data_IF_781209459640
#
_entry.id   IF_781209459640
#
_cell.length_a   1.000
_cell.length_b   1.000
_cell.length_c   1.000
_cell.angle_alpha   90.00
_cell.angle_beta   90.00
_cell.angle_gamma   90.00
#
_symmetry.space_group_name_H-M   'P 1'
#
loop_
_entity.id
_entity.type
_entity.pdbx_description
1 polymer ?
#
# COMPACT_ATOMS: atom_id res chain seq x y z
N UNK A 1 2.71 40.06 -42.41
CA UNK A 1 2.37 38.56 -42.33
C UNK A 1 3.00 37.88 -41.17
N UNK A 2 3.66 38.13 -39.96
CA UNK A 2 4.63 37.47 -39.69
C UNK A 2 4.56 37.39 -38.18
N UNK A 3 3.46 38.17 -37.63
CA UNK A 3 3.44 38.49 -36.30
C UNK A 3 1.52 37.21 -35.89
N UNK A 4 1.39 37.27 -36.49
CA UNK A 4 0.21 36.32 -36.19
C UNK A 4 0.47 34.69 -36.04
N UNK A 5 1.47 34.36 -36.73
CA UNK A 5 1.86 33.01 -36.93
C UNK A 5 3.03 32.86 -35.67
N UNK A 6 3.49 33.63 -35.30
CA UNK A 6 4.28 33.47 -34.11
C UNK A 6 3.21 33.67 -32.69
N UNK A 7 2.16 33.90 -32.81
CA UNK A 7 1.33 34.08 -31.67
C UNK A 7 0.45 32.87 -31.86
N UNK A 8 -0.02 32.32 -32.92
CA UNK A 8 -0.31 30.64 -32.98
C UNK A 8 0.45 29.78 -32.43
N UNK A 9 1.62 29.79 -32.83
CA UNK A 9 3.08 28.87 -32.23
C UNK A 9 3.15 29.36 -31.43
N UNK A 10 3.12 29.85 -30.58
CA UNK A 10 3.57 30.21 -28.81
C UNK A 10 2.28 29.76 -27.70
N UNK A 11 0.96 29.96 -28.27
CA UNK A 11 -0.28 29.29 -27.77
C UNK A 11 -0.16 27.98 -27.76
N UNK A 12 -0.32 27.44 -28.95
CA UNK A 12 0.18 25.81 -29.35
C UNK A 12 1.33 25.11 -28.92
N UNK A 13 1.93 25.52 -27.95
CA UNK A 13 3.41 25.61 -27.43
C UNK A 13 3.12 25.49 -26.02
N UNK A 14 2.40 26.85 -25.47
CA UNK A 14 2.00 26.84 -24.09
C UNK A 14 1.14 25.71 -23.58
N UNK A 15 -0.03 25.78 -24.65
CA UNK A 15 -1.14 24.54 -24.59
C UNK A 15 -0.49 23.14 -24.49
N UNK A 16 0.82 23.03 -25.18
CA UNK A 16 1.34 21.11 -25.18
C UNK A 16 2.21 21.27 -23.80
N UNK A 17 2.20 22.23 -23.56
CA UNK A 17 3.30 21.76 -21.80
C UNK A 17 2.49 22.17 -20.94
N UNK A 18 1.25 22.46 -20.92
CA UNK A 18 0.10 22.75 -19.48
C UNK A 18 -0.37 20.79 -19.11
N UNK A 19 -0.55 20.43 -20.55
CA UNK A 19 -0.61 19.08 -20.32
C UNK A 19 0.33 18.11 -19.94
N UNK A 20 1.39 18.30 -19.91
CA UNK A 20 2.45 17.54 -19.52
C UNK A 20 2.66 17.20 -17.91
N UNK A 21 2.66 18.46 -17.63
CA UNK A 21 2.97 18.66 -16.09
C UNK A 21 2.33 17.84 -14.92
N UNK A 22 1.02 17.57 -15.43
CA UNK A 22 -0.08 17.00 -14.51
C UNK A 22 0.57 15.32 -14.39
N UNK A 23 0.61 14.61 -15.09
CA UNK A 23 1.26 13.25 -15.22
C UNK A 23 2.90 12.98 -14.46
N UNK A 24 3.99 13.75 -14.85
CA UNK A 24 4.61 13.90 -13.98
C UNK A 24 4.81 14.21 -12.29
N UNK A 25 4.03 15.19 -12.57
CA UNK A 25 3.75 15.60 -10.88
C UNK A 25 3.16 15.02 -9.82
N UNK A 26 2.13 13.84 -10.37
CA UNK A 26 0.93 13.38 -9.72
C UNK A 26 2.24 11.91 -9.20
N UNK A 27 3.55 11.54 -10.31
CA UNK A 27 4.17 10.39 -9.99
C UNK A 27 5.61 11.09 -8.94
N UNK A 28 5.84 12.10 -8.69
CA UNK A 28 6.96 12.74 -7.89
C UNK A 28 6.42 12.34 -6.40
N UNK A 29 4.96 12.89 -6.22
CA UNK A 29 4.23 13.21 -4.77
C UNK A 29 4.43 11.73 -4.72
N UNK A 30 3.73 10.46 -5.82
CA UNK A 30 3.70 8.76 -5.34
C UNK A 30 4.65 8.53 -4.83
N UNK A 31 6.16 9.25 -5.88
CA UNK A 31 7.10 8.37 -5.36
C UNK A 31 7.67 8.56 -3.63
N UNK A 32 7.37 9.94 -3.61
CA UNK A 32 7.65 10.64 -1.89
C UNK A 32 6.86 10.07 -1.01
N UNK A 33 5.77 9.74 -0.96
CA UNK A 33 5.13 8.47 -0.46
C UNK A 33 5.69 7.18 -0.20
N UNK A 34 6.17 6.42 -1.03
CA UNK A 34 6.71 4.87 -1.08
C UNK A 34 8.23 5.71 -0.32
N UNK A 35 8.97 6.84 -0.47
CA UNK A 35 10.15 6.83 -0.26
C UNK A 35 9.54 6.71 1.86
N UNK A 36 8.85 7.59 1.76
CA UNK A 36 8.55 7.74 3.59
C UNK A 36 8.06 6.47 3.89
N UNK A 37 7.29 5.81 3.09
CA UNK A 37 7.09 4.55 3.81
C UNK A 37 8.38 3.49 4.09
N UNK A 38 9.17 3.52 3.28
CA UNK A 38 10.31 3.11 3.22
C UNK A 38 11.63 3.35 4.74
N UNK A 39 11.66 5.18 4.78
CA UNK A 39 12.41 5.31 5.73
C UNK A 39 11.78 5.51 7.06
N UNK A 40 10.45 4.77 6.91
CA UNK A 40 9.74 4.97 8.47
C UNK A 40 9.68 6.94 8.75
N UNK A 41 9.27 7.82 7.63
CA UNK A 41 9.40 9.23 7.99
C UNK A 41 7.72 9.50 8.20
N UNK A 42 7.12 9.63 9.68
CA UNK A 42 6.02 10.34 9.45
C UNK A 42 5.21 11.62 9.18
N UNK A 43 6.11 12.15 9.43
CA UNK A 43 6.03 13.74 9.35
C UNK A 43 5.79 14.03 7.33
N UNK A 44 7.01 13.18 6.73
CA UNK A 44 6.81 13.27 5.12
C UNK A 44 5.91 12.34 4.66
N UNK A 45 5.09 11.21 5.63
CA UNK A 45 4.29 10.52 4.80
C UNK A 45 2.94 11.51 4.71
N UNK A 46 2.69 12.00 6.24
CA UNK A 46 1.55 12.96 6.14
C UNK A 46 1.22 14.38 5.56
N UNK A 47 2.72 14.66 4.85
CA UNK A 47 2.89 16.01 3.99
C UNK A 47 2.80 15.61 2.41
N UNK A 48 2.95 13.58 2.12
CA UNK A 48 2.90 13.26 1.14
C UNK A 48 1.02 13.11 0.78
N UNK A 49 0.75 12.60 2.04
CA UNK A 49 -0.83 12.55 1.84
C UNK A 49 -1.98 13.74 1.50
N UNK A 50 -0.89 14.45 2.07
CA UNK A 50 -1.87 15.70 1.60
C UNK A 50 -2.05 16.79 0.37
N UNK A 51 -0.54 15.95 -0.52
CA UNK A 51 -0.86 16.39 -1.90
C UNK A 51 -1.69 16.56 -2.56
N UNK A 52 -2.70 17.19 -3.09
CA UNK A 52 -3.30 16.79 -4.24
C UNK A 52 -2.86 15.87 -5.68
N UNK A 53 -3.94 14.81 -5.64
CA UNK A 53 -3.21 13.62 -6.51
C UNK A 53 -2.11 12.74 -6.29
N UNK A 54 -1.69 12.48 -5.12
CA UNK A 54 -1.37 11.34 -4.32
C UNK A 54 -2.01 9.92 -4.41
N UNK A 55 -1.17 9.32 -5.29
CA UNK A 55 -1.81 7.89 -5.33
C UNK A 55 -1.75 7.10 -4.36
N UNK A 56 -2.46 6.87 -3.23
CA UNK A 56 -1.89 5.67 -1.79
C UNK A 56 -1.30 4.57 -2.30
N UNK A 57 -2.02 3.70 -3.49
CA UNK A 57 -1.97 2.55 -4.30
C UNK A 57 -1.02 2.37 -4.83
N UNK A 58 0.08 3.66 -5.41
CA UNK A 58 1.20 3.80 -6.09
C UNK A 58 1.64 2.40 -6.24
N UNK A 59 2.53 2.01 -7.03
CA UNK A 59 3.42 0.53 -7.30
C UNK A 59 4.48 0.68 -7.42
N UNK A 60 5.41 0.64 -6.71
CA UNK A 60 7.33 0.54 -7.32
C UNK A 60 7.47 -0.08 -8.41
N UNK A 61 8.60 -0.61 -8.72
CA UNK A 61 8.96 -1.76 -10.10
C UNK A 61 8.77 -2.97 -9.37
N UNK A 62 8.79 -3.26 -8.44
CA UNK A 62 8.64 -4.53 -7.52
C UNK A 62 7.00 -4.97 -7.41
N UNK A 63 6.15 -3.59 -7.53
CA UNK A 63 4.64 -3.74 -7.12
C UNK A 63 4.50 -3.58 -5.68
N UNK A 64 5.50 -2.97 -4.92
CA UNK A 64 5.23 -2.54 -4.09
C UNK A 64 4.68 -1.15 -3.69
N UNK A 65 3.49 -1.48 -2.86
CA UNK A 65 2.85 -0.09 -1.98
C UNK A 65 3.39 0.64 -0.73
N UNK A 66 2.96 1.69 -0.64
CA UNK A 66 3.68 2.04 0.41
C UNK A 66 3.42 1.39 1.79
N UNK A 67 2.08 0.42 1.65
CA UNK A 67 1.28 0.06 2.73
C UNK A 67 2.69 -1.56 2.84
N UNK A 68 3.37 -2.17 1.74
CA UNK A 68 4.00 -3.01 1.35
C UNK A 68 5.49 -2.48 2.26
N UNK A 69 5.66 -1.61 1.73
CA UNK A 69 7.53 -0.94 2.44
C UNK A 69 7.05 -0.58 4.17
N UNK A 70 6.22 -0.09 4.33
CA UNK A 70 5.53 0.15 6.03
C UNK A 70 5.86 -1.16 6.50
N UNK A 71 5.06 -2.29 6.11
CA UNK A 71 5.35 -3.85 6.78
C UNK A 71 6.23 -4.69 6.76
N UNK A 72 7.74 -3.84 6.00
CA UNK A 72 8.56 -4.47 5.83
C UNK A 72 9.75 -4.11 6.61
N UNK A 73 9.33 -2.48 7.29
CA UNK A 73 10.19 -1.53 8.10
C UNK A 73 9.98 -1.87 9.38
N UNK A 74 11.16 -1.59 9.64
CA UNK A 74 11.36 -1.97 11.54
C UNK A 74 10.59 -0.46 12.25
N UNK A 75 10.87 0.56 11.58
CA UNK A 75 10.99 1.60 12.45
C UNK A 75 9.38 2.80 12.13
N UNK A 76 8.86 2.91 13.08
CA UNK A 76 7.54 3.35 12.44
C UNK A 76 6.67 3.47 12.00
N UNK A 77 6.90 2.04 11.73
CA UNK A 77 5.67 1.05 10.39
C UNK A 77 4.47 0.58 11.11
N UNK A 78 4.13 0.73 12.39
CA UNK A 78 2.91 1.05 12.68
C UNK A 78 1.84 2.30 12.94
N UNK A 79 2.27 3.60 12.79
CA UNK A 79 1.94 4.64 12.28
C UNK A 79 1.73 5.20 10.84
N UNK A 80 2.91 4.54 10.17
CA UNK A 80 2.60 4.69 8.92
C UNK A 80 1.37 4.06 8.21
N UNK A 81 1.52 2.50 8.47
CA UNK A 81 0.25 1.84 8.46
C UNK A 81 -0.72 2.45 8.71
N UNK A 82 -1.14 2.65 9.35
CA UNK A 82 -2.40 3.57 10.47
C UNK A 82 -2.78 4.37 9.39
N UNK A 83 -2.03 5.63 9.40
CA UNK A 83 -2.20 6.66 8.47
C UNK A 83 -2.70 5.80 7.04
N UNK A 84 -1.89 4.99 6.34
CA UNK A 84 -2.06 4.64 5.13
C UNK A 84 -3.41 4.46 5.20
N UNK A 85 -4.06 3.30 5.95
CA UNK A 85 -5.42 2.65 5.90
C UNK A 85 -6.54 4.01 6.93
N UNK A 86 -6.48 4.45 6.85
CA UNK A 86 -6.99 5.75 7.40
C UNK A 86 -6.91 7.15 6.36
N UNK A 87 -6.14 7.21 5.29
CA UNK A 87 -6.72 7.50 3.84
C UNK A 87 -6.87 6.11 2.99
N UNK A 88 -7.51 5.48 2.99
CA UNK A 88 -7.96 4.04 2.46
C UNK A 88 -7.13 3.59 1.24
N UNK A 89 -6.17 3.53 1.78
CA UNK A 89 -4.41 2.58 0.99
C UNK A 89 -5.22 1.11 0.81
N UNK A 90 -5.45 0.73 -0.26
CA UNK A 90 -5.93 -0.99 -0.28
C UNK A 90 -5.15 -1.81 0.08
N UNK A 91 -5.84 -2.62 1.40
CA UNK A 91 -4.39 -3.66 2.34
C UNK A 91 -4.35 -4.77 1.45
N UNK A 92 -5.00 -5.31 -0.20
CA UNK A 92 -5.39 -6.19 -0.43
C UNK A 92 -4.15 -6.19 -1.98
N UNK A 93 -3.44 -5.13 -2.41
CA UNK A 93 -2.52 -4.90 -3.69
C UNK A 93 -1.79 -6.26 -3.32
N UNK A 94 -1.24 -7.12 -4.52
CA UNK A 94 -0.62 -7.74 -4.33
C UNK A 94 1.11 -7.41 -4.93
N UNK A 95 2.11 -7.54 -4.57
CA UNK A 95 3.43 -7.30 -5.39
C UNK A 95 3.62 -8.08 -6.96
N UNK A 96 4.69 -7.87 -7.33
CA UNK A 96 4.88 -8.65 -8.09
C UNK A 96 5.07 -10.18 -7.76
N UNK A 97 5.53 -10.46 -6.54
CA UNK A 97 5.67 -11.84 -6.20
C UNK A 97 4.09 -12.43 -5.95
N UNK A 98 3.36 -11.62 -5.81
CA UNK A 98 1.76 -12.21 -5.05
C UNK A 98 1.89 -11.73 -3.76
N UNK A 99 2.70 -11.04 -3.12
CA UNK A 99 2.86 -11.12 -1.75
C UNK A 99 1.81 -9.65 -1.33
N UNK A 100 1.21 -9.91 -0.72
CA UNK A 100 -0.03 -8.66 0.12
C UNK A 100 0.97 -7.90 1.09
N UNK A 101 0.96 -6.76 1.69
CA UNK A 101 1.11 -6.60 2.97
C UNK A 101 0.70 -7.07 4.18
N UNK A 102 -0.25 -8.43 4.11
CA UNK A 102 -1.07 -8.99 5.18
C UNK A 102 0.79 -10.14 5.23
N UNK A 103 0.76 -10.37 3.83
CA UNK A 103 1.95 -11.39 4.15
C UNK A 103 3.16 -11.46 4.76
N UNK A 104 3.61 -9.63 4.41
CA UNK A 104 4.88 -9.60 4.99
C UNK A 104 4.71 -9.04 5.88
N UNK A 105 3.75 -8.61 6.91
CA UNK A 105 3.29 -8.53 8.65
C UNK A 105 3.24 -9.57 9.28
N UNK A 106 3.02 -10.58 8.84
CA UNK A 106 2.69 -12.54 8.68
C UNK A 106 3.95 -13.10 9.11
N UNK A 107 4.82 -12.82 8.07
CA UNK A 107 6.07 -13.53 8.03
C UNK A 107 7.08 -12.98 9.18
N UNK A 108 7.03 -11.27 8.91
CA UNK A 108 7.68 -10.39 9.62
C UNK A 108 7.60 -10.53 11.80
N UNK A 109 6.24 -11.19 12.02
CA UNK A 109 6.13 -11.14 13.49
C UNK A 109 5.25 -9.67 13.74
N UNK A 110 4.65 -8.88 12.52
CA UNK A 110 4.35 -7.30 13.11
C UNK A 110 3.18 -7.56 13.38
N UNK A 111 2.96 -7.96 14.81
CA UNK A 111 1.61 -8.09 15.43
C UNK A 111 0.64 -6.59 15.16
N UNK A 112 1.10 -5.43 15.55
CA UNK A 112 0.63 -4.21 15.36
C UNK A 112 0.04 -3.88 13.48
N UNK A 113 0.77 -3.95 12.48
CA UNK A 113 0.95 -3.99 11.76
C UNK A 113 -0.49 -4.85 10.80
N UNK A 114 -0.46 -6.29 11.43
CA UNK A 114 -0.69 -7.09 11.46
C UNK A 114 -2.70 -7.32 12.01
N UNK A 115 -2.69 -6.92 13.01
CA UNK A 115 -3.88 -5.80 13.31
C UNK A 115 -4.43 -5.14 12.43
N UNK A 116 -4.29 -3.79 12.32
CA UNK A 116 -4.53 -3.12 11.34
C UNK A 116 -4.98 -3.39 10.32
N UNK A 117 -4.19 -4.46 9.29
CA UNK A 117 -4.82 -4.56 8.25
C UNK A 117 -6.16 -5.41 8.06
N UNK A 118 -5.87 -6.41 9.30
CA UNK A 118 -7.05 -7.19 9.94
C UNK A 118 -8.59 -6.49 9.53
N UNK A 119 -8.39 -5.55 10.67
CA UNK A 119 -9.42 -4.71 10.58
C UNK A 119 -9.94 -4.05 9.94
N UNK A 120 -9.03 -3.16 8.55
CA UNK A 120 -9.19 -2.63 7.43
C UNK A 120 -9.67 -3.73 6.53
N UNK A 121 -10.24 -5.00 6.63
CA UNK A 121 -10.29 -6.10 5.98
C UNK A 121 -9.53 -6.22 4.66
N UNK A 122 -8.41 -6.81 5.37
CA UNK A 122 -7.34 -7.56 4.36
C UNK A 122 -7.90 -8.78 4.40
N UNK A 123 -7.62 -9.48 3.35
CA UNK A 123 -8.19 -10.76 2.82
C UNK A 123 -7.08 -11.80 3.61
N UNK A 124 -7.98 -12.66 4.54
CA UNK A 124 -6.71 -13.53 4.91
C UNK A 124 -6.42 -14.65 4.53
N UNK A 125 -6.97 -14.87 3.06
CA UNK A 125 -7.17 -16.45 2.17
C UNK A 125 -6.06 -15.97 1.26
N UNK A 126 -5.97 -14.43 0.73
CA UNK A 126 -4.88 -14.34 -0.63
C UNK A 126 -4.05 -15.21 -0.23
N UNK A 127 -3.58 -15.51 -1.79
CA UNK A 127 -2.41 -16.43 -2.41
C UNK A 127 -1.63 -15.44 -3.19
N UNK A 128 -0.15 -15.88 -2.56
CA UNK A 128 0.70 -15.17 -3.50
C UNK A 128 0.63 -16.05 -4.37
N UNK A 129 2.07 -16.07 -5.53
CA UNK A 129 2.59 -16.83 -6.47
C UNK A 129 3.05 -18.07 -6.21
N UNK A 130 3.37 -18.62 -4.96
CA UNK A 130 3.97 -19.64 -4.51
C UNK A 130 2.40 -20.65 -3.57
N UNK A 131 1.50 -20.21 -3.79
CA UNK A 131 -0.01 -20.54 -3.06
C UNK A 131 0.21 -20.06 -1.82
N UNK A 132 0.82 -19.61 -1.06
CA UNK A 132 1.21 -19.69 -0.20
C UNK A 132 0.26 -17.87 0.18
N UNK A 133 -0.64 -18.70 1.21
CA UNK A 133 -1.40 -17.49 2.54
C UNK A 133 -0.17 -17.20 3.09
N UNK A 134 -0.67 -15.89 4.06
CA UNK A 134 0.27 -14.98 5.08
C UNK A 134 -0.27 -15.80 6.55
N UNK A 135 -0.71 -16.84 6.42
CA UNK A 135 -0.79 -17.51 7.49
C UNK A 135 0.36 -18.78 7.21
N UNK A 136 0.89 -19.28 5.93
CA UNK A 136 1.60 -20.29 5.63
C UNK A 136 3.12 -19.60 5.65
N UNK A 137 2.99 -18.07 5.46
CA UNK A 137 4.15 -17.54 5.56
C UNK A 137 4.62 -17.27 7.04
N UNK A 138 3.59 -16.54 8.00
CA UNK A 138 3.76 -16.99 9.44
C UNK A 138 4.27 -18.05 9.84
N UNK A 139 3.70 -19.37 9.60
CA UNK A 139 4.82 -20.29 10.12
C UNK A 139 6.06 -20.65 9.63
N UNK A 140 6.40 -20.02 8.55
CA UNK A 140 7.67 -20.40 7.67
C UNK A 140 8.65 -19.10 8.81
N UNK A 141 7.86 -18.35 9.18
CA UNK A 141 8.52 -16.74 10.20
C UNK A 141 9.19 -17.59 11.45
N UNK A 142 10.10 -16.66 11.95
CA UNK A 142 11.20 -16.37 13.61
C UNK A 142 10.07 -16.03 14.20
N UNK A 143 9.75 -16.77 15.59
CA UNK A 143 9.33 -16.44 16.72
C UNK A 143 7.62 -15.69 16.27
N UNK A 144 6.68 -15.73 15.46
CA UNK A 144 5.61 -15.61 14.76
C UNK A 144 4.29 -16.27 15.63
N UNK A 145 4.64 -16.84 16.77
CA UNK A 145 3.14 -17.56 17.67
C UNK A 145 2.20 -16.57 17.58
N UNK A 146 2.70 -15.16 17.93
CA UNK A 146 1.23 -14.02 18.05
C UNK A 146 0.81 -14.25 17.30
N UNK A 147 1.51 -13.65 15.95
CA UNK A 147 0.49 -13.77 13.93
C UNK A 147 0.12 -15.04 14.28
N UNK A 148 0.51 -16.28 14.41
CA UNK A 148 -0.37 -17.39 14.04
C UNK A 148 -1.64 -17.32 15.11
N UNK A 149 -1.58 -17.49 16.42
CA UNK A 149 -2.40 -17.42 17.18
C UNK A 149 -3.74 -16.33 16.72
N UNK A 150 -3.44 -14.76 16.39
CA UNK A 150 -4.42 -14.34 15.92
C UNK A 150 -4.95 -14.51 14.02
N UNK A 151 -4.16 -15.28 13.44
CA UNK A 151 -4.84 -15.68 12.11
C UNK A 151 -5.48 -16.51 12.06
N UNK A 152 -4.83 -17.63 13.03
CA UNK A 152 -5.81 -19.00 13.23
C UNK A 152 -7.20 -18.31 13.78
N UNK A 153 -7.50 -17.67 14.48
CA UNK A 153 -8.47 -16.66 15.32
C UNK A 153 -9.43 -15.98 14.93
N UNK A 154 -9.14 -15.22 13.87
CA UNK A 154 -9.50 -14.61 12.75
C UNK A 154 -10.31 -15.25 11.40
N UNK A 155 -9.32 -16.20 11.22
CA UNK A 155 -10.36 -17.43 10.49
C UNK A 155 -10.97 -17.67 10.69
N UNK A 156 -11.07 -18.70 12.00
CA UNK A 156 -11.93 -19.18 12.57
C UNK A 156 -13.43 -18.42 13.10
N UNK A 157 -13.35 -17.34 13.18
CA UNK A 157 -14.91 -16.45 13.73
C UNK A 157 -15.27 -15.92 12.28
N UNK A 158 -14.60 -16.10 11.21
CA UNK A 158 -15.25 -15.85 9.57
C UNK A 158 -16.46 -16.97 9.26
N UNK A 159 -15.52 -17.76 9.59
CA UNK A 159 -16.26 -19.31 9.12
C UNK A 159 -17.39 -19.86 9.88
N UNK A 160 -17.21 -19.63 11.09
CA UNK A 160 -18.19 -19.76 12.16
C UNK A 160 -19.80 -19.37 12.38
N UNK A 161 -19.67 -18.52 11.12
CA UNK A 161 -21.18 -17.75 11.08
C UNK A 161 -21.87 -18.64 9.48
N UNK A 162 -22.33 -19.75 9.76
CA UNK A 162 -23.03 -20.40 8.47
C UNK A 162 -24.52 -19.96 9.83
N UNK A 163 -25.61 -19.53 9.07
CA UNK A 163 -26.33 -19.28 9.77
C UNK A 163 -27.59 -20.49 10.20
N UNK A 164 -27.79 -20.90 10.96
CA UNK A 164 -28.75 -21.62 11.50
C UNK A 164 -30.13 -21.26 11.10
N UNK A 165 -30.20 -22.43 9.85
CA UNK A 165 -31.05 -22.63 9.37
C UNK A 165 -32.56 -23.06 10.65
N UNK A 166 -33.46 -22.19 10.98
CA UNK A 166 -34.60 -22.81 11.32
C UNK A 166 -35.32 -21.46 11.00
#
# INVERSE_FOLDING_TARGET
MKLKNIMFTFLLCVLSTLDLSAAEYSDEASKNLLRCAKNGNIDGMQRALNEENANINIQNKDGNTALHLATITKKGCHQIVSQLLEYEADPNIQNNDGNSPLHFSAQNGQLVSLYLLIDNKADLNIQNKDEKTPFDLALEGIDNKACIDILESSMVSKVNIKPAKK
#
